data_IF_580883276976
#
_entry.id   IF_580883276976
#
_cell.length_a   1.000
_cell.length_b   1.000
_cell.length_c   1.000
_cell.angle_alpha   90.00
_cell.angle_beta   90.00
_cell.angle_gamma   90.00
#
_symmetry.space_group_name_H-M   'P 1'
#
loop_
_entity.id
_entity.type
_entity.pdbx_description
1 polymer ?
#
# COMPACT_ATOMS: atom_id res chain seq x y z
N UNK A 1 -22.60 14.83 0.71
CA UNK A 1 -22.02 13.93 1.29
C UNK A 1 -21.83 13.89 3.09
N UNK A 2 -22.55 12.83 3.82
CA UNK A 2 -22.46 13.35 5.73
C UNK A 2 -20.98 13.15 6.03
N UNK A 3 -21.15 13.30 7.19
CA UNK A 3 -20.04 13.07 8.34
C UNK A 3 -19.96 11.21 8.37
N UNK A 4 -21.14 10.33 8.70
CA UNK A 4 -20.90 9.21 8.62
C UNK A 4 -20.20 8.34 7.02
N UNK A 5 -20.68 9.10 5.67
CA UNK A 5 -19.87 8.83 4.62
C UNK A 5 -18.43 8.67 4.89
N UNK A 6 -18.06 9.74 5.25
CA UNK A 6 -16.45 10.32 5.54
C UNK A 6 -15.68 9.06 6.52
N UNK A 7 -16.65 8.94 7.22
CA UNK A 7 -15.89 8.02 8.55
C UNK A 7 -15.76 6.69 7.89
N UNK A 8 -17.04 6.15 7.04
CA UNK A 8 -17.33 4.91 6.62
C UNK A 8 -16.38 4.59 5.58
N UNK A 9 -16.50 5.70 5.01
CA UNK A 9 -15.08 5.98 3.72
C UNK A 9 -13.56 5.40 4.81
N UNK A 10 -13.11 6.17 5.34
CA UNK A 10 -11.64 6.49 6.26
C UNK A 10 -11.41 4.91 6.22
N UNK A 11 -12.18 4.31 7.27
CA UNK A 11 -12.21 3.14 8.41
C UNK A 11 -12.37 2.41 7.22
N UNK A 12 -13.41 2.12 6.23
CA UNK A 12 -13.31 1.03 5.30
C UNK A 12 -11.75 0.85 4.48
N UNK A 13 -11.26 1.88 4.63
CA UNK A 13 -10.17 2.02 3.44
C UNK A 13 -9.02 1.29 4.35
N UNK A 14 -8.97 2.00 5.25
CA UNK A 14 -7.85 1.49 6.65
C UNK A 14 -7.90 -0.10 6.52
N UNK A 15 -9.42 -0.09 6.55
CA UNK A 15 -9.24 -1.96 7.01
C UNK A 15 -8.55 -3.17 5.98
N UNK A 16 -8.87 -2.34 4.69
CA UNK A 16 -8.46 -2.87 3.25
C UNK A 16 -6.97 -2.68 3.03
N UNK A 17 -6.24 -1.60 3.32
CA UNK A 17 -5.21 -1.63 3.05
C UNK A 17 -4.42 -2.33 4.30
N UNK A 18 -4.98 -1.98 5.39
CA UNK A 18 -3.80 -3.42 6.63
C UNK A 18 -4.55 -4.57 6.08
N UNK A 19 -5.54 -4.94 5.52
CA UNK A 19 -5.90 -6.22 5.24
C UNK A 19 -5.12 -7.14 3.92
N UNK A 20 -4.94 -6.29 2.78
CA UNK A 20 -4.37 -6.22 1.50
C UNK A 20 -2.75 -6.48 2.21
N UNK A 21 -2.48 -5.88 3.00
CA UNK A 21 -0.61 -5.90 3.50
C UNK A 21 -0.41 -7.29 4.30
N UNK A 22 -1.21 -8.03 5.09
CA UNK A 22 -1.75 -8.57 6.26
C UNK A 22 -1.37 -10.20 4.94
N UNK A 23 -2.27 -10.17 3.85
CA UNK A 23 -2.40 -11.14 2.98
C UNK A 23 -1.23 -11.15 2.34
N UNK A 24 -0.87 -10.19 1.79
CA UNK A 24 0.72 -10.80 0.83
C UNK A 24 1.70 -10.79 1.68
N UNK A 25 1.74 -10.48 3.18
CA UNK A 25 2.94 -10.93 3.89
C UNK A 25 2.53 -12.16 4.47
N UNK A 26 1.30 -12.65 4.61
CA UNK A 26 0.98 -14.18 5.00
C UNK A 26 1.04 -15.22 3.80
N UNK A 27 0.76 -15.07 3.04
CA UNK A 27 0.58 -16.03 1.48
C UNK A 27 2.33 -16.64 1.28
N UNK A 28 2.21 -17.87 1.73
CA UNK A 28 3.71 -18.38 0.82
C UNK A 28 3.50 -19.04 -0.44
N UNK A 29 3.75 -17.43 -1.54
CA UNK A 29 3.51 -17.44 -2.72
C UNK A 29 5.27 -17.18 -3.46
N UNK A 30 5.41 -17.05 -4.78
CA UNK A 30 6.84 -16.86 -4.84
C UNK A 30 6.98 -15.42 -4.52
N UNK A 31 7.93 -14.95 -4.02
CA UNK A 31 8.54 -13.63 -4.01
C UNK A 31 8.65 -12.87 -5.32
N UNK A 32 8.83 -13.70 -6.60
CA UNK A 32 8.82 -12.64 -8.09
C UNK A 32 7.04 -12.18 -8.21
N UNK A 33 6.55 -12.92 -7.72
CA UNK A 33 5.18 -12.67 -7.89
C UNK A 33 4.84 -11.93 -7.40
N UNK A 34 5.17 -11.91 -6.03
CA UNK A 34 4.84 -11.42 -4.58
C UNK A 34 5.12 -9.62 -4.96
N UNK A 35 6.36 -9.58 -5.46
CA UNK A 35 7.05 -7.98 -5.95
C UNK A 35 6.23 -7.58 -7.26
N UNK A 36 5.40 -8.57 -8.26
CA UNK A 36 4.70 -8.05 -9.35
C UNK A 36 3.66 -7.64 -8.99
N UNK A 37 2.55 -8.29 -7.82
CA UNK A 37 1.43 -8.63 -7.44
C UNK A 37 1.20 -6.72 -6.38
N UNK A 38 2.49 -6.58 -5.70
CA UNK A 38 2.52 -5.58 -4.37
C UNK A 38 1.98 -4.14 -5.34
N UNK A 39 2.33 -3.52 -6.32
CA UNK A 39 2.38 -2.53 -6.90
C UNK A 39 0.98 -2.37 -7.29
N UNK A 40 0.68 -3.59 -8.15
CA UNK A 40 -0.50 -4.19 -9.15
C UNK A 40 -1.52 -3.90 -7.49
N UNK A 41 -1.41 -4.40 -6.72
CA UNK A 41 -2.74 -4.23 -5.60
C UNK A 41 -2.80 -2.65 -4.81
N UNK A 42 -1.79 -2.01 -4.57
CA UNK A 42 -1.44 -0.71 -4.38
C UNK A 42 -2.11 0.50 -5.07
N UNK A 43 -1.88 -0.07 -6.65
CA UNK A 43 -2.75 1.15 -7.51
C UNK A 43 -4.26 0.82 -7.49
N UNK A 44 -4.20 -0.37 -8.18
CA UNK A 44 -5.95 -1.01 -8.01
C UNK A 44 -6.62 -0.39 -6.70
N UNK A 45 -6.25 -0.74 -5.16
CA UNK A 45 -6.87 -0.29 -4.03
C UNK A 45 -7.12 1.53 -3.78
N UNK A 46 -6.05 1.92 -4.32
CA UNK A 46 -5.92 3.63 -4.50
C UNK A 46 -6.89 4.15 -4.98
N UNK A 47 -7.14 3.44 -6.93
CA UNK A 47 -7.52 3.62 -7.83
C UNK A 47 -9.16 3.58 -7.40
N UNK A 48 -9.45 2.31 -6.08
CA UNK A 48 -10.77 2.42 -6.26
C UNK A 48 -11.23 3.12 -4.82
N UNK A 49 -10.28 3.65 -4.68
CA UNK A 49 -10.66 4.65 -3.37
C UNK A 49 -10.83 6.43 -4.23
N UNK A 50 -10.66 6.77 -5.50
CA UNK A 50 -11.40 7.65 -6.31
C UNK A 50 -12.49 7.24 -6.82
N UNK A 51 -12.54 6.19 -7.12
CA UNK A 51 -13.74 5.62 -7.94
C UNK A 51 -14.73 5.97 -6.61
N UNK A 52 -14.92 5.45 -5.23
CA UNK A 52 -15.93 5.14 -4.16
C UNK A 52 -15.71 7.01 -3.82
N UNK A 53 -14.97 7.51 -4.01
CA UNK A 53 -14.96 8.88 -3.66
C UNK A 53 -15.84 9.78 -4.35
N UNK A 54 -15.68 9.86 -6.02
CA UNK A 54 -16.47 9.60 -7.08
C UNK A 54 -17.90 9.28 -6.61
N UNK A 55 -18.44 8.00 -6.25
CA UNK A 55 -19.79 7.44 -6.20
C UNK A 55 -20.58 8.13 -5.20
N UNK A 56 -19.64 8.49 -4.14
CA UNK A 56 -20.03 9.17 -2.64
C UNK A 56 -20.38 10.54 -2.93
N UNK A 57 -20.10 11.48 -4.33
CA UNK A 57 -19.88 12.48 -4.40
C UNK A 57 -19.47 13.63 -3.42
N UNK A 58 -17.99 13.33 -3.42
CA UNK A 58 -16.98 14.32 -2.88
C UNK A 58 -16.95 15.83 -3.06
N UNK A 59 -16.93 16.78 -2.24
CA UNK A 59 -16.49 18.10 -2.86
C UNK A 59 -15.45 18.17 -3.53
N UNK A 60 -15.15 19.00 -4.61
CA UNK A 60 -13.93 19.38 -5.69
C UNK A 60 -12.47 19.53 -3.88
N UNK A 61 -12.86 20.41 -3.16
CA UNK A 61 -11.87 20.62 -2.44
C UNK A 61 -11.28 19.29 -1.54
N UNK A 62 -12.31 18.24 -1.63
CA UNK A 62 -12.40 16.84 -0.81
C UNK A 62 -11.44 16.44 -1.61
N UNK A 63 -11.36 16.38 -3.44
CA UNK A 63 -10.65 15.48 -4.16
C UNK A 63 -9.13 16.26 -4.11
N UNK A 64 -8.91 17.17 -3.92
CA UNK A 64 -7.64 17.80 -3.39
C UNK A 64 -6.78 17.23 -2.54
N UNK A 65 -7.22 17.33 -1.61
CA UNK A 65 -7.14 16.63 -0.03
C UNK A 65 -6.40 14.72 -0.56
N UNK A 66 -7.79 13.93 -1.20
CA UNK A 66 -7.93 12.79 -1.25
C UNK A 66 -6.81 12.63 -2.54
N UNK A 67 -6.44 13.17 -3.35
CA UNK A 67 -5.54 13.32 -4.75
C UNK A 67 -4.01 13.44 -3.79
N UNK A 68 -3.84 13.93 -2.98
CA UNK A 68 -2.76 13.89 -1.94
C UNK A 68 -2.27 12.71 -0.70
N UNK A 69 -3.68 12.65 -0.49
CA UNK A 69 -3.65 10.94 0.20
C UNK A 69 -3.37 10.39 -0.25
N UNK A 70 -3.64 9.81 -1.55
CA UNK A 70 -3.33 8.73 -2.29
C UNK A 70 -2.08 8.52 -3.01
N UNK A 71 -1.69 9.88 -3.45
CA UNK A 71 0.05 9.85 -3.63
C UNK A 71 1.04 9.35 -2.48
N UNK A 72 0.24 10.33 -1.69
CA UNK A 72 1.46 9.65 0.28
C UNK A 72 0.52 8.20 0.42
N UNK A 73 -0.12 7.62 -0.30
CA UNK A 73 -0.60 5.87 0.20
C UNK A 73 0.35 5.05 -0.29
N UNK A 74 0.10 5.47 -1.62
CA UNK A 74 1.11 4.79 -3.04
C UNK A 74 2.38 5.11 -2.51
N UNK A 75 3.10 6.13 -2.70
CA UNK A 75 4.66 6.27 -2.04
C UNK A 75 5.02 5.31 -0.93
N UNK A 76 4.14 6.05 0.15
CA UNK A 76 4.70 4.89 1.43
C UNK A 76 4.65 3.52 1.27
N UNK A 77 3.55 2.95 0.63
CA UNK A 77 3.63 1.24 0.66
C UNK A 77 4.42 0.80 -0.38
N UNK A 78 4.69 1.33 -1.21
CA UNK A 78 5.73 0.83 -2.59
C UNK A 78 7.02 1.07 -1.84
N UNK A 79 7.50 2.15 -1.40
CA UNK A 79 8.45 2.49 -0.44
C UNK A 79 8.94 1.53 0.94
N UNK A 80 7.61 1.48 1.08
CA UNK A 80 7.73 0.93 2.72
C UNK A 80 7.82 -0.39 2.89
N UNK A 81 7.64 -1.38 1.86
CA UNK A 81 8.34 -2.40 1.72
C UNK A 81 9.76 -3.35 0.78
N UNK A 82 10.30 -3.99 0.49
CA UNK A 82 11.11 -4.81 0.07
C UNK A 82 11.19 -5.86 0.03
N UNK A 83 11.66 -6.71 -0.97
CA UNK A 83 11.72 -7.95 -1.45
C UNK A 83 12.74 -8.34 -1.60
N UNK A 84 13.26 -10.14 -0.60
CA UNK A 84 14.36 -10.10 -0.56
C UNK A 84 14.13 -11.73 -1.32
N UNK A 85 14.94 -11.67 -2.44
CA UNK A 85 15.00 -12.58 -3.41
C UNK A 85 15.45 -14.23 -2.86
N UNK A 86 16.67 -13.84 -1.91
CA UNK A 86 17.53 -14.86 -1.34
C UNK A 86 17.00 -15.83 -0.74
N UNK A 87 15.94 -14.83 0.55
CA UNK A 87 15.41 -15.52 1.54
C UNK A 87 13.73 -15.38 1.18
N UNK A 88 13.22 -15.42 -0.06
CA UNK A 88 11.70 -15.68 -0.45
C UNK A 88 10.77 -14.05 0.21
N UNK A 89 11.31 -13.75 1.36
CA UNK A 89 10.61 -12.86 2.42
C UNK A 89 10.37 -11.31 1.56
N UNK A 90 9.14 -11.00 1.71
CA UNK A 90 8.84 -9.24 1.72
C UNK A 90 9.17 -8.98 3.25
N UNK A 91 9.45 -8.13 3.54
CA UNK A 91 10.06 -6.93 4.93
C UNK A 91 9.42 -5.73 4.62
N UNK A 92 9.47 -5.33 5.58
CA UNK A 92 8.80 -3.81 6.25
C UNK A 92 10.62 -2.72 6.42
N UNK A 93 10.19 -2.13 5.19
CA UNK A 93 11.50 -1.11 5.31
C UNK A 93 11.25 0.29 6.82
N UNK A 94 12.16 -0.25 7.49
CA UNK A 94 11.78 0.96 8.77
C UNK A 94 12.22 2.46 8.43
N UNK A 95 13.02 2.43 7.45
CA UNK A 95 13.27 4.30 7.06
C UNK A 95 13.03 4.18 5.62
N UNK A 96 12.03 4.59 5.47
CA UNK A 96 11.42 5.02 3.66
C UNK A 96 11.39 5.70 2.97
N UNK A 97 12.67 6.71 3.82
CA UNK A 97 13.27 7.85 2.81
C UNK A 97 15.08 6.95 2.69
N UNK A 98 15.13 5.68 2.88
CA UNK A 98 16.20 5.34 2.48
C UNK A 98 16.25 3.98 1.64
N UNK A 99 17.24 3.32 0.61
CA UNK A 99 17.02 2.77 0.44
C UNK A 99 17.78 1.69 1.29
N UNK A 100 17.42 0.36 0.81
CA UNK A 100 17.68 -1.04 2.17
C UNK A 100 18.88 -1.41 1.50
N UNK A 101 19.51 -1.67 1.27
CA UNK A 101 21.33 -2.60 0.75
C UNK A 101 20.84 -4.10 1.24
N UNK A 102 20.57 -4.24 2.53
CA UNK A 102 21.23 -5.50 2.68
C UNK A 102 19.66 -6.17 3.85
N UNK A 103 19.43 -7.38 3.32
CA UNK A 103 18.37 -7.88 4.19
C UNK A 103 18.46 -8.07 5.51
N UNK A 104 17.51 -7.70 6.30
CA UNK A 104 17.62 -7.85 7.99
C UNK A 104 16.91 -9.41 8.11
N UNK A 105 16.73 -9.81 7.58
CA UNK A 105 16.68 -11.64 7.95
C UNK A 105 17.42 -12.55 7.45
N UNK A 106 18.27 -12.17 6.24
CA UNK A 106 19.37 -13.22 5.96
C UNK A 106 20.56 -12.55 5.68
N UNK A 107 21.10 -11.04 5.70
CA UNK A 107 22.24 -10.47 5.17
C UNK A 107 22.35 -10.46 4.05
N UNK A 108 21.48 -11.06 3.09
CA UNK A 108 22.02 -10.77 1.54
C UNK A 108 21.81 -9.52 1.12
N UNK A 109 22.71 -9.02 -0.02
CA UNK A 109 22.94 -7.85 -0.46
C UNK A 109 21.46 -7.72 -1.58
N UNK A 110 20.26 -7.01 -0.90
CA UNK A 110 19.13 -6.50 -2.15
C UNK A 110 19.87 -5.26 -2.96
N UNK A 111 20.19 -6.10 -4.22
CA UNK A 111 20.59 -5.43 -5.63
C UNK A 111 19.34 -5.18 -6.34
#
# INVERSE_FOLDING_TARGET
>A
MSTGDLIFFVIFFWVVFITARLAVFALNIDIKLKKRLWPAIIFSLSGMMLVLAYLLDFPVKGYAVLGLAVAAIIYTNLKGFYFCESCGKMLANKKILTTVETCEKCGSSLK
#
